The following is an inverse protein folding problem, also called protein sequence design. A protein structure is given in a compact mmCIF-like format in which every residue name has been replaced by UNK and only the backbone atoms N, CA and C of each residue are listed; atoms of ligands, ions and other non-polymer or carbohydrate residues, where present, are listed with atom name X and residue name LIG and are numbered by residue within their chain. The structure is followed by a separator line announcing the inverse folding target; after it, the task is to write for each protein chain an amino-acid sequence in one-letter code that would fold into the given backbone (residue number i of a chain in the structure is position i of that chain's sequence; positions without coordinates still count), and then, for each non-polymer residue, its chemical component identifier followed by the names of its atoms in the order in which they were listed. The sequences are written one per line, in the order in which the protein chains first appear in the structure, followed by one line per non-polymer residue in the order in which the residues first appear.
data_IF_095416137649
#
_entry.id   IF_095416137649
#
_cell.length_a   1.000
_cell.length_b   1.000
_cell.length_c   1.000
_cell.angle_alpha   90.00
_cell.angle_beta   90.00
_cell.angle_gamma   90.00
#
_symmetry.space_group_name_H-M   'P 1'
#
loop_
_entity.id
_entity.type
_entity.pdbx_description
1 polymer ?
#
# COMPACT_ATOMS: atom_id res chain seq x y z
N UNK A 1 60.03 5.96 -24.59
CA UNK A 1 60.53 5.56 -23.44
C UNK A 1 59.36 5.23 -22.24
N UNK A 2 59.00 4.30 -21.20
CA UNK A 2 58.23 4.49 -19.83
C UNK A 2 57.32 4.15 -20.31
N UNK A 3 56.85 3.01 -20.42
CA UNK A 3 56.21 1.46 -19.42
C UNK A 3 55.00 2.48 -18.59
N UNK A 4 53.66 1.48 -18.96
CA UNK A 4 52.87 0.87 -18.03
C UNK A 4 51.53 1.74 -16.91
N UNK A 5 50.32 1.23 -16.99
CA UNK A 5 49.99 0.35 -16.55
C UNK A 5 48.39 -0.06 -17.49
N UNK A 6 48.13 -0.92 -17.35
CA UNK A 6 47.08 -1.70 -18.24
C UNK A 6 46.22 -1.47 -16.61
N UNK A 7 44.88 -1.29 -17.13
CA UNK A 7 43.69 -0.96 -16.23
C UNK A 7 43.10 -2.07 -17.21
N UNK A 8 42.31 -3.42 -17.57
CA UNK A 8 41.13 -3.84 -18.19
C UNK A 8 40.03 -3.83 -17.06
N UNK A 9 38.88 -3.39 -17.04
CA UNK A 9 37.44 -3.01 -16.21
C UNK A 9 36.85 -3.50 -16.84
N UNK A 10 36.86 -4.59 -17.25
CA UNK A 10 35.50 -6.12 -17.43
C UNK A 10 34.08 -5.42 -17.31
N UNK A 11 33.52 -5.02 -18.26
CA UNK A 11 32.41 -5.19 -18.61
C UNK A 11 31.55 -5.95 -18.43
N UNK A 12 31.20 -6.72 -17.16
CA UNK A 12 30.65 -7.25 -17.00
C UNK A 12 28.70 -7.32 -17.32
N UNK A 13 29.31 -7.55 -18.47
CA UNK A 13 27.14 -7.64 -19.05
C UNK A 13 26.78 -8.76 -17.86
N UNK A 14 25.92 -8.81 -16.63
CA UNK A 14 25.53 -9.59 -15.98
C UNK A 14 24.20 -9.64 -17.24
N UNK A 15 23.99 -11.04 -18.02
CA UNK A 15 22.52 -11.40 -18.80
C UNK A 15 21.90 -12.34 -17.56
N UNK A 16 20.86 -10.72 -17.19
CA UNK A 16 19.26 -10.99 -16.55
C UNK A 16 19.00 -11.94 -17.33
N UNK A 17 19.19 -13.21 -17.74
CA UNK A 17 18.12 -14.23 -18.30
C UNK A 17 17.11 -14.68 -17.62
N UNK A 18 15.64 -14.14 -17.57
CA UNK A 18 14.60 -14.31 -16.71
C UNK A 18 14.83 -16.23 -16.68
N UNK A 19 14.92 -16.64 -14.86
CA UNK A 19 14.70 -17.75 -14.61
C UNK A 19 13.80 -18.42 -15.24
N UNK A 20 13.68 -19.42 -16.26
CA UNK A 20 12.14 -20.33 -17.15
C UNK A 20 12.41 -21.82 -16.01
N UNK A 21 11.89 -21.65 -15.16
CA UNK A 21 11.85 -23.12 -14.78
C UNK A 21 10.59 -23.81 -15.57
N UNK A 22 10.87 -24.86 -16.38
CA UNK A 22 10.41 -25.61 -17.06
C UNK A 22 9.80 -26.96 -16.60
N UNK A 23 8.50 -26.76 -16.10
CA UNK A 23 7.35 -27.95 -15.80
C UNK A 23 6.24 -27.47 -15.40
N UNK A 24 5.03 -27.19 -16.48
CA UNK A 24 3.41 -28.23 -16.11
C UNK A 24 3.17 -28.27 -17.78
N UNK A 25 2.66 -29.63 -18.36
CA UNK A 25 1.75 -29.74 -19.47
C UNK A 25 0.78 -29.72 -18.67
N UNK A 26 -0.10 -28.06 -19.04
CA UNK A 26 -1.41 -27.60 -19.00
C UNK A 26 -1.60 -27.08 -20.11
N UNK A 27 -1.83 -26.84 -20.97
CA UNK A 27 -1.97 -25.93 -22.08
C UNK A 27 -0.97 -24.61 -21.80
N UNK A 28 0.00 -24.47 -21.56
CA UNK A 28 0.67 -23.29 -20.97
C UNK A 28 0.28 -21.93 -21.42
N UNK A 29 -0.28 -21.16 -20.27
CA UNK A 29 -0.69 -20.00 -20.68
C UNK A 29 0.31 -18.96 -21.15
N UNK A 30 0.21 -17.88 -22.13
CA UNK A 30 1.03 -17.55 -22.69
C UNK A 30 2.08 -16.33 -21.46
N UNK A 31 3.00 -16.40 -21.75
CA UNK A 31 4.02 -15.77 -21.13
C UNK A 31 3.67 -14.61 -20.67
N UNK A 32 3.18 -13.91 -19.55
CA UNK A 32 2.12 -12.58 -19.06
C UNK A 32 3.85 -11.52 -19.51
N UNK A 33 3.70 -10.73 -20.39
CA UNK A 33 5.32 -9.55 -20.15
C UNK A 33 4.27 -8.28 -20.09
N UNK A 34 5.70 -7.35 -19.75
CA UNK A 34 4.72 -5.95 -19.58
C UNK A 34 4.52 -5.36 -20.79
N UNK A 35 3.87 -4.58 -20.93
CA UNK A 35 3.21 -4.02 -22.70
C UNK A 35 3.27 -2.92 -22.36
N UNK A 36 3.40 -1.74 -21.36
CA UNK A 36 3.46 -0.62 -21.39
C UNK A 36 4.01 -0.33 -19.75
N UNK A 37 4.42 0.85 -19.66
CA UNK A 37 5.00 1.37 -18.56
C UNK A 37 5.80 2.99 -18.37
N UNK A 38 4.73 3.58 -17.17
CA UNK A 38 5.17 5.13 -17.20
C UNK A 38 5.85 5.11 -15.89
N UNK A 39 6.89 6.01 -15.35
CA UNK A 39 7.66 6.19 -14.45
C UNK A 39 7.95 8.16 -14.61
N UNK A 40 7.43 8.19 -13.58
CA UNK A 40 7.43 10.01 -13.09
C UNK A 40 8.14 10.17 -12.04
N UNK A 41 9.34 10.86 -11.79
CA UNK A 41 9.79 11.35 -10.55
C UNK A 41 10.16 12.89 -10.45
N UNK A 42 9.48 13.55 -9.47
CA UNK A 42 9.12 15.22 -9.40
C UNK A 42 10.54 15.16 -7.91
N UNK A 43 10.80 16.83 -8.39
CA UNK A 43 12.16 17.17 -7.34
C UNK A 43 11.40 17.59 -6.07
N UNK A 44 10.02 17.36 -6.12
CA UNK A 44 9.30 18.07 -4.56
C UNK A 44 9.29 16.60 -4.08
N UNK A 45 9.70 15.34 -4.08
CA UNK A 45 9.47 14.04 -3.37
C UNK A 45 8.39 13.28 -3.68
N UNK A 46 7.24 14.25 -4.80
CA UNK A 46 6.30 13.23 -5.41
C UNK A 46 6.90 12.31 -6.66
N UNK A 47 6.16 11.37 -6.93
CA UNK A 47 6.55 10.26 -8.18
C UNK A 47 5.15 9.49 -8.31
N UNK A 48 4.67 8.68 -9.73
CA UNK A 48 3.94 8.57 -10.00
C UNK A 48 4.44 7.21 -10.88
N UNK A 49 4.32 6.00 -10.91
CA UNK A 49 4.11 5.13 -11.81
C UNK A 49 3.08 4.07 -12.00
N UNK A 50 3.49 3.64 -13.27
CA UNK A 50 2.46 2.09 -13.89
C UNK A 50 2.53 1.62 -14.99
N UNK A 51 1.85 0.78 -14.69
CA UNK A 51 2.54 -0.76 -16.21
C UNK A 51 1.18 -1.11 -15.85
N UNK A 52 1.32 -1.86 -17.45
CA UNK A 52 0.33 -2.73 -18.11
C UNK A 52 0.99 -3.76 -18.34
N UNK A 53 0.71 -5.28 -18.32
CA UNK A 53 1.32 -6.57 -18.43
C UNK A 53 -0.29 -7.45 -19.95
N UNK A 54 0.68 -8.01 -20.89
CA UNK A 54 -0.46 -8.62 -22.05
C UNK A 54 -1.61 -9.47 -21.57
N UNK A 55 -1.83 -9.56 -20.56
CA UNK A 55 -3.22 -10.19 -20.01
C UNK A 55 -3.91 -9.02 -19.49
N UNK A 56 -3.48 -7.81 -19.64
CA UNK A 56 -4.81 -6.92 -19.30
C UNK A 56 -4.41 -6.52 -17.32
N UNK A 57 -3.75 -7.10 -17.18
CA UNK A 57 -3.57 -6.43 -15.68
C UNK A 57 -2.85 -5.39 -16.01
N UNK A 58 -3.28 -4.32 -14.70
CA UNK A 58 -2.76 -3.08 -14.66
C UNK A 58 -2.43 -2.92 -13.19
N UNK A 59 -1.44 -1.82 -13.32
CA UNK A 59 -0.92 -1.65 -11.65
C UNK A 59 -0.59 -0.37 -11.85
N UNK A 60 -0.45 0.86 -10.97
CA UNK A 60 -0.23 2.56 -10.85
C UNK A 60 -0.28 2.66 -9.19
N UNK A 61 0.67 3.50 -8.71
CA UNK A 61 1.11 3.94 -7.69
C UNK A 61 1.68 5.59 -7.50
N UNK A 62 0.72 6.29 -7.02
CA UNK A 62 1.43 7.87 -6.61
C UNK A 62 2.01 7.83 -5.55
N UNK A 63 2.79 8.89 -5.15
CA UNK A 63 3.23 9.11 -3.88
C UNK A 63 3.07 10.41 -4.10
N UNK A 64 3.11 11.35 -2.55
CA UNK A 64 3.34 12.31 -2.83
C UNK A 64 3.75 12.94 -1.14
N UNK A 65 4.87 13.46 -0.77
CA UNK A 65 5.70 13.46 0.63
C UNK A 65 4.88 14.90 1.34
N UNK A 66 5.00 14.35 2.34
CA UNK A 66 3.98 15.38 3.46
C UNK A 66 5.21 15.59 4.47
N UNK A 67 4.48 16.31 5.49
CA UNK A 67 4.56 16.93 6.71
C UNK A 67 3.86 16.77 7.47
N UNK A 68 4.17 15.52 8.67
CA UNK A 68 3.40 14.92 9.66
C UNK A 68 3.88 15.65 10.98
N UNK A 69 2.84 15.93 12.25
CA UNK A 69 3.56 16.55 13.45
C UNK A 69 3.41 14.73 14.20
N UNK A 70 4.53 14.91 14.98
CA UNK A 70 4.93 13.87 15.93
C UNK A 70 5.16 14.25 17.26
N UNK A 71 4.10 13.57 18.27
CA UNK A 71 4.51 14.26 19.59
C UNK A 71 5.31 12.93 20.68
N UNK A 72 6.37 13.35 20.72
CA UNK A 72 7.68 12.08 21.29
C UNK A 72 6.91 12.36 23.05
N UNK A 73 6.57 11.60 23.88
CA UNK A 73 6.96 11.71 25.26
C UNK A 73 8.11 11.08 25.94
N UNK A 74 8.98 12.03 26.92
CA UNK A 74 10.30 11.55 26.83
C UNK A 74 9.36 10.60 28.91
N UNK A 75 10.65 10.12 29.13
CA UNK A 75 10.42 9.46 30.47
C UNK A 75 9.53 10.15 31.55
N UNK A 76 10.35 11.26 31.40
CA UNK A 76 9.70 12.12 32.47
C UNK A 76 8.04 12.83 32.52
N UNK A 77 7.35 12.46 30.90
CA UNK A 77 6.16 13.00 30.83
C UNK A 77 6.51 14.43 30.02
N UNK A 78 7.41 14.81 29.75
CA UNK A 78 7.44 16.03 28.53
C UNK A 78 6.88 15.47 27.39
N UNK A 79 6.27 15.99 26.70
CA UNK A 79 5.87 16.86 25.15
C UNK A 79 6.61 17.10 24.59
N UNK A 80 7.23 16.31 23.25
CA UNK A 80 7.76 17.14 22.34
C UNK A 80 7.19 17.16 20.82
N UNK A 81 7.19 18.24 20.53
CA UNK A 81 6.10 17.80 18.50
C UNK A 81 7.41 18.57 17.82
N UNK A 82 7.79 17.56 17.12
CA UNK A 82 8.63 17.55 16.48
C UNK A 82 7.92 17.40 14.67
N UNK A 83 8.52 18.03 13.63
CA UNK A 83 8.16 17.75 13.03
C UNK A 83 8.61 16.77 11.82
N UNK A 84 7.75 15.99 11.43
CA UNK A 84 8.79 14.34 10.46
C UNK A 84 7.78 14.54 9.30
N UNK A 85 9.16 14.39 7.93
CA UNK A 85 8.57 13.95 6.71
C UNK A 85 8.28 12.74 6.66
N UNK A 86 7.19 12.59 6.00
CA UNK A 86 6.35 10.95 5.71
C UNK A 86 6.01 11.59 4.40
N UNK A 87 5.26 9.98 3.90
CA UNK A 87 4.90 9.96 2.52
C UNK A 87 3.23 9.26 2.46
N UNK A 88 2.37 9.96 1.63
CA UNK A 88 0.81 9.41 1.44
C UNK A 88 1.39 8.61 0.35
N UNK A 89 1.26 7.65 0.37
CA UNK A 89 0.77 6.70 -1.55
C UNK A 89 -0.75 6.40 -1.80
N UNK A 90 -0.89 6.28 -3.00
CA UNK A 90 -2.19 5.87 -3.07
C UNK A 90 -1.42 5.11 -4.54
N UNK A 91 -2.59 4.02 -4.87
CA UNK A 91 -2.87 3.40 -6.02
C UNK A 91 -4.02 2.58 -6.46
N UNK A 92 -3.86 2.32 -7.79
CA UNK A 92 -4.81 1.34 -8.22
C UNK A 92 -4.25 -0.32 -8.57
N UNK A 93 -4.67 -0.83 -8.86
CA UNK A 93 -4.76 -2.10 -9.56
C UNK A 93 -5.88 -3.35 -10.05
N UNK A 94 -5.78 -3.40 -11.17
CA UNK A 94 -6.80 -4.42 -11.77
C UNK A 94 -6.28 -5.82 -12.70
N UNK A 95 -6.94 -6.96 -12.18
CA UNK A 95 -6.79 -7.90 -12.57
C UNK A 95 -7.92 -9.02 -13.37
N UNK A 96 -7.81 -9.88 -13.68
CA UNK A 96 -8.86 -11.00 -14.09
C UNK A 96 -8.27 -12.32 -12.96
N UNK A 97 -9.52 -12.49 -12.26
CA UNK A 97 -8.94 -13.43 -11.53
C UNK A 97 -9.40 -15.36 -12.31
N UNK A 98 -8.66 -16.57 -11.58
CA UNK A 98 -8.77 -17.47 -12.45
C UNK A 98 -10.40 -17.87 -12.87
N UNK A 99 -11.40 -17.26 -11.99
CA UNK A 99 -12.37 -17.63 -12.22
C UNK A 99 -13.16 -16.45 -13.48
N UNK A 100 -12.36 -15.87 -13.67
CA UNK A 100 -12.62 -14.62 -14.89
C UNK A 100 -13.59 -13.59 -14.17
N UNK A 101 -13.43 -13.01 -12.97
CA UNK A 101 -13.86 -12.17 -12.05
C UNK A 101 -12.62 -11.32 -12.49
N UNK A 102 -13.37 -9.76 -13.14
CA UNK A 102 -12.70 -8.33 -12.94
C UNK A 102 -12.51 -8.05 -11.60
N UNK A 103 -11.61 -8.12 -11.06
CA UNK A 103 -10.94 -7.11 -9.85
C UNK A 103 -10.50 -6.20 -10.09
N UNK A 104 -11.20 -4.91 -9.31
CA UNK A 104 -10.15 -3.78 -9.05
C UNK A 104 -10.00 -2.95 -7.38
N UNK A 105 -8.88 -3.00 -7.43
CA UNK A 105 -8.57 -2.65 -5.83
C UNK A 105 -7.99 -0.92 -6.32
N UNK A 106 -8.57 -0.08 -5.35
CA UNK A 106 -8.16 0.97 -4.77
C UNK A 106 -8.11 1.18 -3.28
N UNK A 107 -6.46 1.91 -3.52
CA UNK A 107 -6.43 2.29 -1.54
C UNK A 107 -4.99 3.27 -1.73
N UNK A 108 -5.13 3.55 -0.41
CA UNK A 108 -4.73 5.14 0.17
C UNK A 108 -3.67 4.44 1.17
N UNK A 109 -2.58 4.88 1.26
CA UNK A 109 -1.66 4.77 2.52
C UNK A 109 -1.60 6.13 3.14
N UNK A 110 -1.94 6.49 4.20
CA UNK A 110 -1.82 7.99 5.14
C UNK A 110 -1.49 7.47 6.61
N UNK A 111 -1.48 8.90 7.34
CA UNK A 111 -1.65 8.56 8.43
C UNK A 111 -3.14 7.71 9.23
N UNK A 112 -3.33 7.25 9.07
CA UNK A 112 -4.57 6.41 9.17
C UNK A 112 -4.58 4.92 8.87
N UNK A 113 -3.12 4.90 8.11
CA UNK A 113 -2.80 3.37 7.45
C UNK A 113 -2.82 2.86 6.11
N UNK A 114 -3.18 1.78 5.93
CA UNK A 114 -3.67 1.28 4.42
C UNK A 114 -5.05 0.96 4.37
N UNK A 115 -5.35 1.62 3.50
CA UNK A 115 -7.18 1.66 3.71
C UNK A 115 -7.51 1.28 1.99
N UNK A 116 -7.84 -0.22 2.10
CA UNK A 116 -8.18 -1.39 0.78
C UNK A 116 -9.89 -0.76 0.27
N UNK A 117 -9.72 -0.34 -0.61
CA UNK A 117 -11.62 -0.21 -1.67
C UNK A 117 -11.47 -1.23 -2.83
N UNK A 118 -12.16 -2.17 -2.26
CA UNK A 118 -12.56 -2.81 -3.48
C UNK A 118 -14.12 -4.44 -3.44
N UNK A 119 -15.08 -4.37 -4.71
CA UNK A 119 -15.99 -5.15 -4.13
C UNK A 119 -15.54 -6.66 -3.57
N UNK A 120 -14.82 -7.16 -3.83
CA UNK A 120 -14.12 -8.21 -3.25
C UNK A 120 -13.93 -8.60 -2.04
N UNK A 121 -13.54 -7.15 -1.38
CA UNK A 121 -12.84 -7.29 0.41
C UNK A 121 -13.97 -7.77 0.86
N UNK A 122 -13.45 -8.33 2.11
CA UNK A 122 -14.80 -8.98 3.24
C UNK A 122 -15.31 -7.38 4.00
N UNK A 123 -16.40 -7.69 4.05
CA UNK A 123 -17.19 -6.83 4.74
C UNK A 123 -17.03 -6.70 6.05
N UNK A 124 -16.93 -5.76 7.34
CA UNK A 124 -16.70 -6.35 8.63
C UNK A 124 -18.00 -6.57 9.31
N UNK A 125 -17.88 -7.29 10.06
CA UNK A 125 -19.51 -7.48 10.39
C UNK A 125 -19.73 -6.76 11.57
N UNK A 126 -21.33 -5.90 11.04
CA UNK A 126 -21.46 -4.53 11.81
C UNK A 126 -21.99 -5.61 13.41
N UNK A 127 -21.48 -4.72 14.38
CA UNK A 127 -21.95 -5.11 15.92
C UNK A 127 -23.03 -4.41 16.11
N UNK A 128 -24.40 -4.53 16.07
CA UNK A 128 -25.45 -4.26 16.64
C UNK A 128 -24.86 -3.72 18.44
N UNK A 129 -24.80 -3.88 18.69
CA UNK A 129 -25.00 -2.99 20.13
C UNK A 129 -26.34 -2.60 20.80
N UNK A 130 -27.08 -3.42 21.01
CA UNK A 130 -28.21 -3.41 21.88
C UNK A 130 -27.61 -3.16 23.17
N UNK A 131 -27.31 -1.63 23.89
CA UNK A 131 -26.86 -1.60 25.12
C UNK A 131 -28.55 -1.82 26.17
N UNK A 132 -27.76 -2.92 26.93
CA UNK A 132 -28.72 -2.81 27.96
C UNK A 132 -29.69 -1.66 28.59
N UNK A 133 -30.84 -1.48 28.74
CA UNK A 133 -31.41 -0.69 29.13
C UNK A 133 -31.35 -0.63 30.91
N UNK A 134 -31.06 -0.01 31.25
CA UNK A 134 -30.36 -0.31 32.96
C UNK A 134 -31.86 -0.42 33.31
N UNK A 135 -31.90 -1.50 34.21
CA UNK A 135 -32.89 -1.31 35.10
C UNK A 135 -33.19 -0.21 35.79
N UNK A 136 -35.13 -0.03 35.63
CA UNK A 136 -35.35 1.10 36.80
C UNK A 136 -35.13 0.86 37.93
N UNK A 137 -34.30 2.12 38.17
CA UNK A 137 -34.19 2.17 40.05
C UNK A 137 -35.42 2.09 40.81
N UNK A 138 -35.35 0.68 41.43
CA UNK A 138 -36.67 0.37 42.53
C UNK A 138 -37.35 1.70 43.34
N UNK A 139 -36.29 3.04 43.16
CA UNK A 139 -36.93 4.03 44.33
C UNK A 139 -37.49 5.12 43.23
N UNK A 140 -38.89 5.25 43.87
CA UNK A 140 -39.40 6.62 43.40
C UNK A 140 -38.73 7.66 45.01
N UNK A 141 -38.49 8.71 44.12
CA UNK A 141 -38.04 9.66 44.91
C UNK A 141 -39.45 9.93 45.78
N UNK A 142 -39.50 9.59 46.68
CA UNK A 142 -40.24 10.13 48.09
C UNK A 142 -39.72 10.84 48.91
N UNK A 143 -39.45 12.48 48.42
CA UNK A 143 -39.11 13.26 49.71
C UNK A 143 -39.21 14.53 48.97
N UNK A 144 -40.35 15.27 49.42
CA UNK A 144 -40.38 17.16 49.05
C UNK A 144 -38.31 17.24 49.62
N UNK A 145 -38.30 18.03 47.75
CA UNK A 145 -37.27 18.45 47.74
C UNK A 145 -37.34 20.10 48.81
N UNK A 146 -36.29 19.67 49.98
CA UNK A 146 -36.06 20.74 50.49
C UNK A 146 -34.75 21.76 50.02
#
# INVERSE_FOLDING_TARGET
MNKLFFIAAVMAVVAGAPQGKKESETAAAPEIVVVSQADVRNLDGSSQWSYTQSDGATREESQVQKKFQTVSTDAYGKQTVNDVIGNTNAGSSFWISPEGQRIHLTWVADEGGFQPKGDHLPVAPVHVYTLPVAPALPYQRTGLGY
#
